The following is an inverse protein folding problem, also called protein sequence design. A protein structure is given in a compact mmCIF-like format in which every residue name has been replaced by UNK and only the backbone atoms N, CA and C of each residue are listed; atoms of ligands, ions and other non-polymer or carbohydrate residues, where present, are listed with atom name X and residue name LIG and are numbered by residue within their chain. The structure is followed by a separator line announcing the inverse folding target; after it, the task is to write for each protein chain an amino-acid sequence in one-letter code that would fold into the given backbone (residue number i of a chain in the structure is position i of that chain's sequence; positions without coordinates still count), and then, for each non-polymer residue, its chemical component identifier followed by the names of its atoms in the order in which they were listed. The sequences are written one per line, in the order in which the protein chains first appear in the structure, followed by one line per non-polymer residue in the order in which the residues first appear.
data_IF_950610801009
#
_entry.id   IF_950610801009
#
_cell.length_a   1.000
_cell.length_b   1.000
_cell.length_c   1.000
_cell.angle_alpha   90.00
_cell.angle_beta   90.00
_cell.angle_gamma   90.00
#
_symmetry.space_group_name_H-M   'P 1'
#
loop_
_entity.id
_entity.type
_entity.pdbx_description
1 polymer ?
#
# COMPACT_ATOMS: atom_id res chain seq x y z
N UNK A 1 20.26 15.89 -1.48
CA UNK A 1 19.59 16.09 -2.15
C UNK A 1 19.20 17.24 -2.90
N UNK A 2 21.04 17.39 -3.57
CA UNK A 2 20.91 18.72 -3.81
C UNK A 2 20.93 19.59 -4.97
N UNK A 3 21.04 17.96 -5.88
CA UNK A 3 20.81 17.94 -7.04
C UNK A 3 18.98 18.24 -7.82
N UNK A 4 18.15 17.67 -7.19
CA UNK A 4 16.97 17.89 -7.24
C UNK A 4 15.99 18.77 -6.06
N UNK A 5 16.76 19.70 -5.71
CA UNK A 5 16.25 21.15 -4.47
C UNK A 5 15.86 21.98 -5.61
N UNK A 6 16.73 22.05 -6.47
CA UNK A 6 16.56 23.27 -7.64
C UNK A 6 15.31 22.93 -8.14
N UNK A 7 15.05 21.77 -8.84
CA UNK A 7 14.19 21.55 -9.62
C UNK A 7 12.87 21.57 -9.34
N UNK A 8 13.00 20.69 -8.43
CA UNK A 8 11.48 19.75 -7.61
C UNK A 8 11.80 20.49 -6.26
N UNK A 9 11.47 21.23 -5.65
CA UNK A 9 11.26 21.79 -4.76
C UNK A 9 10.40 21.27 -3.05
N UNK A 10 9.37 21.16 -3.79
CA UNK A 10 8.15 21.02 -3.46
C UNK A 10 7.82 19.20 -2.82
N UNK A 11 8.58 18.37 -3.85
CA UNK A 11 8.84 16.79 -3.72
C UNK A 11 9.69 16.54 -2.63
N UNK A 12 10.92 17.90 -2.35
CA UNK A 12 12.25 17.71 -1.61
C UNK A 12 11.66 18.16 -0.21
N UNK A 13 10.73 18.86 -0.02
CA UNK A 13 10.10 19.13 1.27
C UNK A 13 9.37 17.99 1.67
N UNK A 14 8.37 17.37 0.84
CA UNK A 14 7.64 16.13 1.37
C UNK A 14 8.39 14.95 1.62
N UNK A 15 9.31 14.63 1.01
CA UNK A 15 10.73 13.52 1.46
C UNK A 15 11.33 13.79 2.80
N UNK A 16 11.64 15.25 2.77
CA UNK A 16 12.46 15.45 4.16
C UNK A 16 10.95 15.49 5.46
N UNK A 17 10.15 16.10 5.06
CA UNK A 17 9.02 16.04 6.31
C UNK A 17 8.85 14.02 6.37
N UNK A 18 8.87 13.82 5.69
CA UNK A 18 8.49 12.03 5.96
C UNK A 18 9.42 11.19 5.95
N UNK A 19 10.80 11.25 5.71
CA UNK A 19 12.42 10.61 5.84
C UNK A 19 11.90 9.75 6.74
N UNK A 20 12.40 10.56 8.05
CA UNK A 20 12.16 9.47 9.00
C UNK A 20 11.28 8.27 9.17
N UNK A 21 10.08 8.60 8.82
CA UNK A 21 8.77 7.51 8.62
C UNK A 21 8.99 6.26 7.63
N UNK A 22 9.49 6.88 6.19
CA UNK A 22 10.08 6.25 5.02
C UNK A 22 11.46 5.21 5.13
N UNK A 23 12.01 5.77 5.93
CA UNK A 23 13.18 4.88 6.46
C UNK A 23 12.61 3.61 7.50
N UNK A 24 12.11 4.15 8.25
CA UNK A 24 11.27 2.93 9.81
C UNK A 24 11.75 1.47 8.54
N UNK A 25 11.20 1.28 7.54
CA UNK A 25 11.06 -0.19 6.36
C UNK A 25 12.12 -1.27 7.06
N UNK A 26 13.42 0.35 6.96
CA UNK A 26 14.70 -0.47 7.04
C UNK A 26 14.86 -1.15 8.36
N UNK A 27 13.99 -1.23 9.22
CA UNK A 27 14.65 -2.06 10.25
C UNK A 27 14.16 -3.07 10.17
N UNK A 28 13.31 -4.14 9.18
CA UNK A 28 12.71 -5.02 8.82
C UNK A 28 13.72 -5.97 8.59
N UNK A 29 14.69 -6.52 8.76
CA UNK A 29 15.81 -6.87 7.68
C UNK A 29 15.61 -8.42 7.63
N UNK A 30 14.42 -9.11 8.20
CA UNK A 30 13.81 -10.47 8.14
C UNK A 30 12.61 -10.37 6.96
N UNK A 31 12.17 -9.50 6.50
CA UNK A 31 11.05 -8.91 5.61
C UNK A 31 11.89 -8.21 4.07
N UNK A 32 12.15 -9.03 3.35
CA UNK A 32 12.37 -8.69 1.99
C UNK A 32 11.79 -6.78 1.99
N UNK A 33 12.66 -6.13 1.62
CA UNK A 33 12.39 -4.78 2.05
C UNK A 33 11.58 -4.24 0.29
N UNK A 34 11.91 -5.21 -0.55
CA UNK A 34 11.07 -4.89 -1.83
C UNK A 34 9.66 -5.30 -1.48
N UNK A 35 9.26 -6.21 -0.88
CA UNK A 35 7.65 -6.52 -0.68
C UNK A 35 7.05 -4.88 0.09
N UNK A 36 7.82 -4.45 1.05
CA UNK A 36 7.62 -3.05 2.06
C UNK A 36 7.45 -2.33 1.03
N UNK A 37 8.51 -1.99 0.67
CA UNK A 37 8.71 -0.33 -0.20
C UNK A 37 7.82 0.07 -1.65
N UNK A 38 7.61 -1.41 -2.08
CA UNK A 38 6.44 -1.27 -3.56
C UNK A 38 5.04 -1.35 -3.08
N UNK A 39 4.71 -0.08 -3.83
CA UNK A 39 3.12 0.15 -3.70
C UNK A 39 2.44 -0.55 -4.80
N UNK A 40 3.01 -1.90 -5.68
CA UNK A 40 2.25 -2.05 -6.82
C UNK A 40 1.16 -2.74 -7.10
N UNK A 41 0.74 -3.27 -5.76
CA UNK A 41 -0.24 -3.90 -4.93
C UNK A 41 -1.62 -3.26 -4.80
N UNK A 42 -1.19 -1.71 -4.25
CA UNK A 42 -1.99 -1.18 -4.39
C UNK A 42 -2.60 0.11 -5.41
N UNK A 43 -1.51 0.61 -6.07
CA UNK A 43 -1.53 1.19 -7.49
C UNK A 43 -2.32 0.10 -8.21
N UNK A 44 -2.19 -1.56 -8.41
CA UNK A 44 -3.17 -2.47 -9.20
C UNK A 44 -4.61 -2.39 -8.44
N UNK A 45 -4.68 -2.03 -7.26
CA UNK A 45 -6.14 -1.79 -6.66
C UNK A 45 -6.79 -0.37 -7.33
N UNK A 46 -5.94 0.52 -7.10
CA UNK A 46 -6.51 1.99 -7.10
C UNK A 46 -7.07 2.06 -8.66
N UNK A 47 -6.34 1.32 -9.96
CA UNK A 47 -6.16 1.13 -10.92
C UNK A 47 -7.55 0.65 -11.54
N UNK A 48 -7.71 -0.51 -10.49
CA UNK A 48 -8.72 -1.49 -11.16
C UNK A 48 -10.38 -0.72 -10.67
N UNK A 49 -9.98 -0.41 -9.22
CA UNK A 49 -11.22 0.88 -8.97
C UNK A 49 -11.45 1.78 -9.79
N UNK A 50 -10.52 2.31 -10.14
CA UNK A 50 -11.00 3.73 -10.93
C UNK A 50 -11.08 2.97 -12.65
N UNK A 51 -11.28 2.05 -13.03
CA UNK A 51 -11.20 0.93 -14.17
C UNK A 51 -13.43 0.62 -13.89
N UNK A 52 -13.19 0.37 -13.21
CA UNK A 52 -14.93 -0.26 -12.67
C UNK A 52 -15.25 1.48 -12.57
N UNK A 53 -15.25 1.91 -12.19
CA UNK A 53 -15.66 3.47 -11.63
C UNK A 53 -15.75 3.87 -12.80
N UNK A 54 -15.20 4.42 -13.84
CA UNK A 54 -15.21 4.65 -14.95
C UNK A 54 -16.30 4.10 -16.07
N UNK A 55 -16.65 2.81 -15.88
CA UNK A 55 -17.81 1.97 -16.94
C UNK A 55 -19.15 2.62 -16.51
N UNK A 56 -19.41 3.19 -14.63
CA UNK A 56 -20.45 3.74 -14.67
C UNK A 56 -20.76 5.57 -15.11
N UNK A 57 -19.76 6.28 -15.26
CA UNK A 57 -19.82 7.44 -15.16
C UNK A 57 -20.03 8.29 -14.36
N UNK A 58 -21.73 8.65 -13.98
CA UNK A 58 -22.21 9.55 -13.28
C UNK A 58 -22.67 8.42 -12.24
N UNK A 59 -22.40 8.74 -10.84
CA UNK A 59 -23.34 7.82 -10.15
C UNK A 59 -24.46 8.30 -9.05
N UNK A 60 -25.87 8.10 -9.14
CA UNK A 60 -26.82 8.87 -9.10
C UNK A 60 -26.73 9.31 -7.09
N UNK A 61 -25.74 8.58 -6.80
CA UNK A 61 -25.30 9.16 -4.97
C UNK A 61 -24.09 8.10 -4.54
N UNK A 62 -23.58 9.01 -3.42
CA UNK A 62 -22.07 8.12 -2.54
C UNK A 62 -22.63 6.91 -2.23
N UNK A 63 -23.74 6.13 -2.04
CA UNK A 63 -23.66 5.03 -1.33
C UNK A 63 -24.08 3.67 -2.23
N UNK A 64 -24.16 4.45 -4.04
CA UNK A 64 -23.99 3.62 -5.33
C UNK A 64 -22.66 3.64 -5.52
N UNK A 65 -22.06 4.15 -5.15
CA UNK A 65 -20.46 4.69 -5.32
C UNK A 65 -19.98 3.77 -4.13
N UNK A 66 -20.04 3.35 -3.35
CA UNK A 66 -19.21 2.79 -1.73
C UNK A 66 -20.15 1.18 -2.38
N UNK A 67 -21.31 1.18 -2.72
CA UNK A 67 -21.50 -0.35 -2.83
C UNK A 67 -20.77 -0.88 -3.92
N UNK A 68 -20.41 -0.46 -5.40
CA UNK A 68 -19.42 -0.66 -6.24
C UNK A 68 -17.92 -1.07 -5.76
N UNK A 69 -17.97 -0.53 -5.35
CA UNK A 69 -16.49 -0.68 -4.52
C UNK A 69 -15.95 -1.52 -3.68
N UNK A 70 -16.95 -1.50 -2.56
CA UNK A 70 -17.05 -2.51 -1.52
C UNK A 70 -17.56 -3.82 -1.89
N UNK A 71 -18.18 -4.06 -3.08
CA UNK A 71 -18.67 -4.98 -3.55
C UNK A 71 -17.06 -5.85 -4.48
N UNK A 72 -16.25 -5.06 -5.15
CA UNK A 72 -15.07 -5.17 -5.42
C UNK A 72 -14.33 -5.42 -4.67
N UNK A 73 -13.86 -5.02 -3.59
CA UNK A 73 -13.01 -4.98 -2.41
C UNK A 73 -13.43 -6.48 -1.50
N UNK A 74 -14.48 -6.96 -1.36
CA UNK A 74 -14.94 -8.20 -0.84
C UNK A 74 -14.19 -9.51 -2.29
N UNK A 75 -14.70 -9.40 -2.77
CA UNK A 75 -14.07 -10.09 -4.03
C UNK A 75 -12.64 -10.33 -3.62
N UNK A 76 -12.15 -9.11 -3.91
CA UNK A 76 -10.33 -8.83 -4.29
C UNK A 76 -9.94 -9.78 -3.05
N UNK A 77 -10.58 -9.06 -1.51
CA UNK A 77 -9.94 -9.61 -0.49
C UNK A 77 -10.13 -11.09 -0.36
N UNK A 78 -11.35 -12.10 -0.72
CA UNK A 78 -11.16 -13.06 -1.13
C UNK A 78 -10.49 -13.97 -1.64
N UNK A 79 -10.12 -13.35 -3.09
CA UNK A 79 -9.48 -13.75 -3.70
C UNK A 79 -7.57 -13.83 -2.83
N UNK A 80 -7.10 -12.49 -2.38
CA UNK A 80 -6.26 -12.53 -1.73
C UNK A 80 -5.55 -13.51 -0.84
N UNK A 81 -7.24 -13.81 -0.15
CA UNK A 81 -7.11 -14.46 1.45
C UNK A 81 -6.73 -15.94 0.88
N UNK A 82 -7.22 -16.22 -0.44
CA UNK A 82 -7.25 -17.72 -0.58
C UNK A 82 -5.45 -18.32 -1.69
N UNK A 83 -4.98 -16.95 -2.46
CA UNK A 83 -3.50 -17.01 -3.07
C UNK A 83 -2.54 -16.79 -2.07
N UNK A 84 -1.44 -17.25 -2.55
CA UNK A 84 -0.18 -17.03 -1.89
C UNK A 84 0.45 -16.11 -0.94
N UNK A 85 0.66 -16.42 0.19
CA UNK A 85 1.19 -15.48 1.02
C UNK A 85 2.10 -14.48 0.63
N UNK A 86 2.12 -13.00 0.61
CA UNK A 86 2.78 -12.39 0.27
C UNK A 86 4.47 -11.92 0.83
N UNK A 87 4.00 -12.34 2.23
CA UNK A 87 4.63 -12.10 3.47
C UNK A 87 5.16 -13.54 3.97
N UNK A 88 6.21 -14.04 4.23
CA UNK A 88 5.71 -15.52 5.02
C UNK A 88 5.47 -14.71 6.15
N UNK A 89 4.24 -16.24 6.83
CA UNK A 89 3.82 -15.63 8.14
C UNK A 89 4.33 -16.12 9.35
N UNK A 90 5.51 -17.06 8.89
CA UNK A 90 6.47 -17.85 10.13
C UNK A 90 7.51 -16.50 10.24
N UNK A 91 7.97 -15.35 9.45
CA UNK A 91 8.98 -14.50 9.64
C UNK A 91 8.29 -13.81 10.15
N UNK A 92 6.83 -13.48 10.11
CA UNK A 92 5.71 -12.58 10.73
C UNK A 92 5.49 -12.71 12.00
N UNK A 93 5.80 -14.11 12.75
CA UNK A 93 5.20 -13.94 14.34
C UNK A 93 6.69 -14.17 14.79
N UNK A 94 7.55 -14.63 14.02
CA UNK A 94 9.26 -14.54 14.60
C UNK A 94 9.72 -12.86 14.82
N UNK A 95 9.22 -12.24 14.03
CA UNK A 95 9.04 -10.10 14.63
C UNK A 95 8.46 -10.20 15.69
N UNK A 96 7.54 -10.26 15.74
CA UNK A 96 6.32 -10.31 16.41
C UNK A 96 6.52 -10.52 18.50
N UNK A 97 7.37 -12.04 18.40
CA UNK A 97 7.50 -12.43 19.48
C UNK A 97 8.99 -11.55 19.87
N UNK A 98 9.77 -11.12 19.03
CA UNK A 98 11.28 -10.64 19.45
C UNK A 98 10.66 -9.12 19.48
N UNK A 99 9.45 -8.53 19.52
CA UNK A 99 9.04 -7.29 19.68
C UNK A 99 8.76 -6.85 21.11
N UNK A 100 7.95 -8.63 21.51
CA UNK A 100 6.95 -8.28 22.38
C UNK A 100 7.78 -8.44 23.94
N UNK A 101 9.16 -8.98 23.56
CA UNK A 101 10.50 -9.31 24.60
C UNK A 101 11.18 -8.17 25.03
N UNK A 102 10.90 -7.30 24.06
CA UNK A 102 11.99 -5.71 23.81
C UNK A 102 11.28 -4.82 24.78
#
# INVERSE_FOLDING_TARGET
MDEYEGPYPAAIQVLEAGLKDALQFCHFYRIDHRKISSTNMLERLNREIRRRTHAVGVFPDQDAYIRLVTSYLMVYHEDWSTGRSYINRNIFQEIREQRQVA
#
